data_IF_518208118088
#
_entry.id   IF_518208118088
#
_cell.length_a   1.000
_cell.length_b   1.000
_cell.length_c   1.000
_cell.angle_alpha   90.00
_cell.angle_beta   90.00
_cell.angle_gamma   90.00
#
_symmetry.space_group_name_H-M   'P 1'
#
loop_
_entity.id
_entity.type
_entity.pdbx_description
1 polymer ?
#
# COMPACT_ATOMS: atom_id res chain seq x y z
N UNK A 1 -17.99 14.78 -5.42
CA UNK A 1 -17.36 13.63 -6.27
C UNK A 1 -15.54 13.26 -5.87
N UNK A 2 -15.02 12.04 -5.47
CA UNK A 2 -13.67 12.02 -4.92
C UNK A 2 -13.08 12.02 -6.48
N UNK A 3 -12.21 12.83 -6.24
CA UNK A 3 -11.40 12.51 -7.58
C UNK A 3 -10.36 11.24 -7.64
N UNK A 4 -10.66 10.58 -8.54
CA UNK A 4 -9.35 9.63 -8.71
C UNK A 4 -7.90 10.20 -9.30
N UNK A 5 -6.97 9.76 -8.22
CA UNK A 5 -5.87 10.13 -8.21
C UNK A 5 -4.89 8.78 -8.71
N UNK A 6 -4.18 9.19 -9.87
CA UNK A 6 -2.42 7.84 -9.79
C UNK A 6 -1.84 8.17 -9.50
N UNK A 7 -0.70 8.00 -8.59
CA UNK A 7 0.54 8.04 -8.28
C UNK A 7 1.45 7.26 -7.90
N UNK A 8 2.91 7.51 -7.64
CA UNK A 8 3.95 6.47 -7.37
C UNK A 8 3.77 6.31 -5.90
N UNK A 9 3.90 5.44 -5.37
CA UNK A 9 3.76 5.32 -4.20
C UNK A 9 5.42 4.37 -3.85
N UNK A 10 6.20 4.95 -3.07
CA UNK A 10 7.81 4.74 -2.79
C UNK A 10 7.37 4.14 -1.35
N UNK A 11 7.93 2.82 -1.79
CA UNK A 11 7.56 1.24 -0.25
C UNK A 11 9.22 1.36 0.50
N UNK A 12 9.12 1.76 1.25
CA UNK A 12 10.74 1.49 2.06
C UNK A 12 10.61 0.32 2.92
N UNK A 13 11.34 -0.84 3.18
CA UNK A 13 11.47 -1.52 4.31
C UNK A 13 13.16 -1.59 4.50
N UNK A 14 13.03 -1.74 6.28
CA UNK A 14 14.32 -2.01 6.64
C UNK A 14 14.92 -3.28 5.99
N UNK A 15 16.59 -3.18 5.61
CA UNK A 15 16.97 -4.52 5.12
C UNK A 15 17.03 -4.75 3.44
N UNK A 16 15.67 -3.52 3.10
CA UNK A 16 15.46 -4.20 1.46
C UNK A 16 15.36 -3.10 0.88
N UNK A 17 15.86 -2.82 -0.35
CA UNK A 17 16.05 -2.08 -1.77
C UNK A 17 14.27 -1.32 -1.60
N UNK A 18 14.31 0.27 -1.65
CA UNK A 18 12.80 0.51 -1.86
C UNK A 18 12.36 0.33 -3.34
N UNK A 19 10.99 0.19 -2.96
CA UNK A 19 9.82 -0.04 -4.46
C UNK A 19 9.20 0.93 -4.73
N UNK A 20 9.38 1.08 -5.77
CA UNK A 20 7.67 2.02 -6.30
C UNK A 20 6.70 1.23 -7.25
N UNK A 21 5.96 1.52 -6.51
CA UNK A 21 4.39 0.94 -7.27
C UNK A 21 3.39 2.61 -7.80
N UNK A 22 2.86 1.80 -8.91
CA UNK A 22 1.86 2.68 -9.28
C UNK A 22 0.38 2.23 -8.15
N UNK A 23 -0.32 3.35 -7.89
CA UNK A 23 -1.54 3.18 -7.24
C UNK A 23 -2.40 4.05 -7.50
N UNK A 24 -3.62 3.30 -7.66
CA UNK A 24 -4.83 4.27 -8.15
C UNK A 24 -5.81 4.41 -6.64
N UNK A 25 -6.36 5.69 -6.38
CA UNK A 25 -7.03 5.81 -5.01
C UNK A 25 -8.03 7.31 -5.04
N UNK A 26 -8.97 6.77 -4.81
CA UNK A 26 -10.36 7.45 -4.84
C UNK A 26 -10.26 8.75 -3.95
N UNK A 27 -9.51 9.42 -4.03
CA UNK A 27 -8.92 10.44 -2.87
C UNK A 27 -8.09 12.03 -2.98
N UNK A 28 -8.53 12.99 -2.86
CA UNK A 28 -7.60 14.35 -3.43
C UNK A 28 -6.51 14.43 -2.13
N UNK A 29 -6.76 13.13 -1.17
CA UNK A 29 -5.13 13.56 -0.09
C UNK A 29 -4.01 11.70 -0.60
N UNK A 30 -3.31 11.74 -0.13
CA UNK A 30 -2.63 10.61 0.00
C UNK A 30 -3.24 9.46 1.32
N UNK A 31 -3.70 8.18 0.26
CA UNK A 31 -3.97 7.58 1.30
C UNK A 31 -2.65 6.91 2.76
N UNK A 32 -3.35 7.57 3.72
CA UNK A 32 -2.58 7.42 5.08
C UNK A 32 -2.08 5.67 5.07
N UNK A 33 -2.69 4.63 4.60
CA UNK A 33 -2.01 3.41 4.41
C UNK A 33 -2.29 2.64 2.73
N UNK A 34 -1.02 1.72 3.29
CA UNK A 34 -1.48 0.56 1.42
C UNK A 34 -1.08 -0.69 2.29
N UNK A 35 -2.41 -1.22 1.32
CA UNK A 35 -1.63 -2.71 1.62
C UNK A 35 -1.54 -3.35 0.31
N UNK A 36 -0.53 -4.46 0.41
CA UNK A 36 0.07 -4.96 -1.12
C UNK A 36 0.39 -6.47 -0.46
N UNK A 37 0.06 -7.34 -1.63
CA UNK A 37 0.12 -8.85 -1.26
C UNK A 37 1.86 -8.69 -1.12
N UNK A 38 2.15 -9.94 -0.36
CA UNK A 38 3.58 -10.02 0.52
C UNK A 38 4.17 -11.21 -0.42
N UNK A 39 3.28 -11.33 -2.00
CA UNK A 39 4.29 -11.81 -2.63
C UNK A 39 3.59 -12.63 -4.35
N UNK A 40 4.34 -13.17 -5.04
CA UNK A 40 3.57 -13.28 -6.46
C UNK A 40 2.31 -15.23 -6.03
N UNK A 41 1.30 -14.62 -6.51
CA UNK A 41 -0.05 -15.42 -6.78
C UNK A 41 0.01 -16.00 -5.45
N UNK A 42 -1.37 -16.12 -4.81
CA UNK A 42 -2.20 -16.46 -4.00
C UNK A 42 -1.69 -16.82 -2.48
N UNK A 43 -0.59 -15.93 -2.04
CA UNK A 43 -0.61 -15.77 -0.66
C UNK A 43 -1.72 -14.73 -0.39
N UNK A 44 -1.94 -15.29 0.86
CA UNK A 44 -3.20 -15.06 1.87
C UNK A 44 -2.36 -13.70 2.81
N UNK A 45 -0.96 -13.21 2.49
CA UNK A 45 0.11 -12.47 2.98
C UNK A 45 0.27 -11.26 2.57
N UNK A 46 -0.52 -9.56 3.45
CA UNK A 46 -0.53 -8.69 2.93
C UNK A 46 0.50 -7.50 3.86
N UNK A 47 1.25 -7.45 2.91
CA UNK A 47 2.39 -6.12 3.85
C UNK A 47 1.51 -4.53 3.44
N UNK A 48 1.83 -4.40 5.02
CA UNK A 48 0.92 -3.01 5.36
C UNK A 48 1.99 -1.90 5.34
N UNK A 49 1.84 -0.67 4.68
CA UNK A 49 2.80 0.48 4.76
C UNK A 49 2.30 1.57 5.53
N UNK A 50 2.51 2.61 5.82
CA UNK A 50 1.74 3.68 6.24
C UNK A 50 2.79 5.03 5.59
N UNK A 51 1.79 5.69 5.40
CA UNK A 51 2.54 7.10 4.81
C UNK A 51 3.46 7.73 6.02
N UNK A 52 4.83 7.93 5.00
CA UNK A 52 5.84 8.55 5.93
C UNK A 52 6.15 10.07 5.01
N UNK A 53 5.93 10.13 4.41
CA UNK A 53 5.79 11.42 3.62
C UNK A 53 5.14 11.72 2.49
N UNK A 54 4.60 12.63 2.40
CA UNK A 54 3.40 13.51 1.32
C UNK A 54 3.71 14.52 0.39
N UNK A 55 5.40 15.17 0.16
CA UNK A 55 5.38 16.22 -0.22
C UNK A 55 4.83 16.19 -1.74
N UNK A 56 5.54 14.66 -1.94
CA UNK A 56 5.31 15.18 -3.36
C UNK A 56 3.49 14.47 -4.46
N UNK A 57 2.87 14.67 -3.67
CA UNK A 57 1.37 14.55 -3.99
C UNK A 57 1.03 15.59 -4.25
N UNK A 58 0.12 15.52 -5.61
CA UNK A 58 -0.53 14.13 -6.01
C UNK A 58 0.12 13.17 -6.88
N UNK A 59 1.91 13.48 -7.29
CA UNK A 59 2.32 12.56 -8.14
C UNK A 59 2.86 11.38 -7.82
N UNK A 60 3.27 11.66 -6.39
CA UNK A 60 4.21 10.96 -5.49
C UNK A 60 3.97 10.80 -4.28
N UNK A 61 4.25 9.60 -3.28
CA UNK A 61 4.01 9.63 -1.52
C UNK A 61 5.27 8.43 -1.36
N UNK A 62 5.85 8.79 -0.74
CA UNK A 62 6.60 7.60 0.45
C UNK A 62 6.04 6.96 1.58
N UNK A 63 6.24 5.76 1.57
CA UNK A 63 5.52 5.01 2.46
C UNK A 63 6.57 4.16 3.72
N UNK A 64 6.36 3.88 4.18
CA UNK A 64 7.28 2.73 5.20
C UNK A 64 6.29 1.41 5.74
N UNK A 65 7.11 0.21 5.73
CA UNK A 65 6.60 -0.94 5.69
C UNK A 65 6.23 -0.41 7.93
N UNK A 66 5.37 -1.42 7.89
CA UNK A 66 5.13 -1.61 9.22
C UNK A 66 4.59 -2.90 9.44
N UNK A 67 3.52 -3.71 9.37
CA UNK A 67 3.69 -5.44 9.56
C UNK A 67 3.20 -5.65 8.42
N UNK A 68 2.64 -7.52 8.30
CA UNK A 68 2.72 -8.04 7.36
C UNK A 68 1.34 -8.69 7.81
N UNK A 69 -0.01 -8.57 7.05
CA UNK A 69 -1.51 -8.98 8.09
C UNK A 69 -1.43 -10.74 7.00
N UNK A 70 -1.74 -11.49 7.42
CA UNK A 70 -2.47 -12.76 7.22
C UNK A 70 -3.94 -12.77 6.78
N UNK A 71 -4.57 -12.90 5.78
CA UNK A 71 -6.13 -12.67 5.36
C UNK A 71 -6.31 -14.32 6.43
N UNK A 72 -7.18 -14.19 7.19
CA UNK A 72 -7.57 -15.46 7.71
C UNK A 72 -8.34 -16.03 6.66
N UNK A 73 -8.66 -17.41 6.72
CA UNK A 73 -8.98 -18.35 5.21
C UNK A 73 -10.74 -17.70 5.94
N UNK A 74 -11.48 -17.51 4.71
CA UNK A 74 -13.11 -16.89 4.98
C UNK A 74 -13.41 -18.32 5.05
N UNK A 75 -13.89 -18.21 6.80
CA UNK A 75 -14.50 -19.36 7.01
C UNK A 75 -15.90 -18.72 6.45
N UNK A 76 -16.41 -19.37 5.45
CA UNK A 76 -17.80 -19.39 5.09
C UNK A 76 -18.59 -19.98 6.31
N UNK A 77 -19.27 -18.97 7.23
CA UNK A 77 -20.29 -19.49 7.72
C UNK A 77 -21.85 -20.13 7.31
N UNK A 78 -22.00 -20.78 7.20
CA UNK A 78 -22.99 -21.95 6.57
C UNK A 78 -24.38 -21.42 6.67
#
# INVERSE_FOLDING_TARGET
>A
MTRTTTFHARLLRAGAEPQTVTVRASSDSPPRTLRRPAGGGGTLMFDVYALLDADGWPDSATYTYVDSLSRAPSTSDE
#
